data_IF_873854280763
#
_entry.id   IF_873854280763
#
_cell.length_a   1.000
_cell.length_b   1.000
_cell.length_c   1.000
_cell.angle_alpha   90.00
_cell.angle_beta   90.00
_cell.angle_gamma   90.00
#
_symmetry.space_group_name_H-M   'P 1'
#
loop_
_entity.id
_entity.type
_entity.pdbx_description
1 polymer ?
#
# COMPACT_ATOMS: atom_id res chain seq x y z
N UNK A 1 18.37 55.53 63.27
CA UNK A 1 16.58 55.36 62.41
C UNK A 1 16.38 55.53 61.13
N UNK A 2 16.72 54.74 60.68
CA UNK A 2 16.45 54.69 59.02
C UNK A 2 16.19 53.78 58.74
N UNK A 3 15.19 53.77 58.03
CA UNK A 3 14.40 52.36 57.48
C UNK A 3 14.93 52.05 55.66
N UNK A 4 15.59 51.65 55.42
CA UNK A 4 15.70 51.10 53.74
C UNK A 4 14.64 50.52 53.31
N UNK A 5 13.45 50.99 52.57
CA UNK A 5 12.59 49.88 52.10
C UNK A 5 13.21 49.50 50.63
N UNK A 6 13.55 48.11 50.54
CA UNK A 6 13.71 47.68 49.60
C UNK A 6 12.07 46.87 48.71
N UNK A 7 12.28 47.92 47.65
CA UNK A 7 11.32 47.31 46.32
C UNK A 7 11.99 46.39 45.44
N UNK A 8 11.13 45.37 46.28
CA UNK A 8 11.73 43.90 44.65
C UNK A 8 10.39 44.20 43.84
N UNK A 9 11.16 44.17 42.79
CA UNK A 9 10.10 44.67 41.53
C UNK A 9 10.46 43.03 40.96
N UNK A 10 8.96 42.08 41.29
CA UNK A 10 8.75 41.02 40.27
C UNK A 10 8.44 40.85 39.36
N UNK A 11 9.32 40.84 38.13
CA UNK A 11 9.24 40.56 37.00
C UNK A 11 8.85 39.20 36.44
N UNK A 12 7.08 39.09 35.89
CA UNK A 12 6.89 38.13 35.46
C UNK A 12 6.82 37.97 34.42
N UNK A 13 7.95 36.67 33.95
CA UNK A 13 8.26 36.24 32.48
C UNK A 13 6.93 35.71 32.02
N UNK A 14 5.71 35.82 31.21
CA UNK A 14 5.02 34.74 30.94
C UNK A 14 5.81 34.59 29.60
N UNK A 15 6.15 32.55 30.50
CA UNK A 15 6.46 31.49 29.24
C UNK A 15 5.34 31.09 28.31
N UNK A 16 4.96 31.63 27.04
CA UNK A 16 4.13 31.34 26.24
C UNK A 16 4.49 29.85 25.77
N UNK A 17 4.40 28.92 26.04
CA UNK A 17 4.36 27.53 25.53
C UNK A 17 3.64 27.31 24.75
N UNK A 18 3.97 27.67 23.39
CA UNK A 18 3.26 27.26 22.26
C UNK A 18 3.57 25.74 21.90
N UNK A 19 2.08 25.35 22.48
CA UNK A 19 2.24 23.96 21.93
C UNK A 19 1.95 23.50 20.13
N UNK A 20 3.18 23.33 19.47
CA UNK A 20 3.08 23.54 17.93
C UNK A 20 2.35 22.13 17.81
N UNK A 21 0.99 22.33 17.83
CA UNK A 21 0.31 20.68 17.23
C UNK A 21 0.57 20.58 16.03
N UNK A 22 1.32 19.46 15.42
CA UNK A 22 2.03 18.95 14.69
C UNK A 22 0.51 18.48 13.99
N UNK A 23 -0.03 19.29 12.22
CA UNK A 23 -0.85 19.07 11.82
C UNK A 23 -1.35 17.56 11.77
N UNK A 24 -2.11 16.71 12.33
CA UNK A 24 -1.92 14.97 11.81
C UNK A 24 -2.13 15.23 10.17
N UNK A 25 -1.49 14.23 9.63
CA UNK A 25 -1.62 13.89 7.77
C UNK A 25 -2.63 14.03 7.76
N UNK A 26 -3.38 14.88 6.54
CA UNK A 26 -4.35 14.56 5.90
C UNK A 26 -4.42 13.13 5.58
N UNK A 27 -6.16 12.68 6.14
CA UNK A 27 -6.11 11.44 5.65
C UNK A 27 -6.13 10.95 3.87
N UNK A 28 -5.12 10.54 3.60
CA UNK A 28 -4.60 10.19 2.46
C UNK A 28 -6.16 9.59 1.80
N UNK A 29 -6.36 10.07 0.57
CA UNK A 29 -7.23 9.09 -0.31
C UNK A 29 -6.73 8.00 -0.88
N UNK A 30 -6.60 6.90 0.45
CA UNK A 30 -6.12 5.51 -0.60
C UNK A 30 -7.18 5.02 -0.89
N UNK A 31 -7.28 4.60 -2.27
CA UNK A 31 -8.66 3.92 -2.82
C UNK A 31 -8.07 2.71 -2.17
N UNK A 32 -8.66 1.90 -1.29
CA UNK A 32 -8.69 0.59 -1.12
C UNK A 32 -9.36 0.04 -2.06
N UNK A 33 -8.66 -1.48 -2.33
CA UNK A 33 -9.07 -2.09 -3.30
C UNK A 33 -9.51 -3.69 -3.36
N UNK A 34 -10.81 -3.95 -2.96
CA UNK A 34 -11.76 -5.37 -2.54
C UNK A 34 -11.77 -6.27 -3.05
N UNK A 35 -11.40 -6.05 -4.75
CA UNK A 35 -11.76 -6.85 -5.36
C UNK A 35 -11.17 -8.35 -5.19
N UNK A 36 -10.90 -8.80 -4.33
CA UNK A 36 -10.63 -10.17 -4.21
C UNK A 36 -11.48 -11.20 -3.71
N UNK A 37 -11.28 -12.29 -4.78
CA UNK A 37 -11.88 -14.03 -4.00
C UNK A 37 -10.80 -14.52 -3.55
N UNK A 38 -11.12 -15.22 -2.58
CA UNK A 38 -11.03 -16.57 -1.79
C UNK A 38 -11.24 -17.67 -2.09
N UNK A 39 -10.61 -18.86 -1.95
CA UNK A 39 -10.96 -20.23 -1.84
C UNK A 39 -10.04 -21.27 -1.76
N UNK A 40 -10.41 -22.38 -1.25
CA UNK A 40 -9.72 -23.45 -0.67
C UNK A 40 -9.90 -23.36 1.01
N UNK A 41 -8.86 -24.37 1.54
CA UNK A 41 -9.13 -24.50 3.00
C UNK A 41 -9.36 -23.40 3.98
N UNK A 42 -10.67 -23.57 4.55
CA UNK A 42 -10.73 -22.20 5.31
C UNK A 42 -9.98 -21.96 6.70
N UNK A 43 -8.84 -23.08 7.25
CA UNK A 43 -8.33 -22.95 8.12
C UNK A 43 -6.90 -21.57 7.80
N UNK A 44 -6.50 -21.83 6.37
CA UNK A 44 -5.52 -20.78 6.06
C UNK A 44 -5.74 -19.52 5.49
N UNK A 45 -7.66 -19.94 4.76
CA UNK A 45 -8.21 -18.86 4.33
C UNK A 45 -8.02 -17.36 4.91
N UNK A 46 -7.83 -16.33 4.60
CA UNK A 46 -8.09 -14.97 5.13
C UNK A 46 -9.32 -14.56 5.32
N UNK A 47 -9.95 -14.05 6.34
CA UNK A 47 -11.28 -13.31 6.31
C UNK A 47 -11.40 -12.04 5.08
N UNK A 48 -10.64 -11.60 4.88
CA UNK A 48 -10.37 -10.22 4.38
C UNK A 48 -9.40 -10.00 3.82
N UNK A 49 -8.95 -9.48 2.11
CA UNK A 49 -7.67 -9.00 1.57
C UNK A 49 -8.47 -8.21 0.43
N UNK A 50 -7.30 -7.15 0.56
CA UNK A 50 -7.53 -5.74 -0.25
C UNK A 50 -6.14 -5.45 -0.29
N UNK A 51 -5.98 -4.25 -1.29
CA UNK A 51 -4.43 -3.37 -1.50
C UNK A 51 -5.24 -1.57 -1.25
N UNK A 52 -3.82 -1.19 -1.38
CA UNK A 52 -4.01 0.42 -1.62
C UNK A 52 -2.93 1.27 -2.81
N UNK A 53 -2.76 -0.15 -3.50
CA UNK A 53 -2.11 0.00 -4.59
C UNK A 53 -0.63 0.28 -4.70
N UNK A 54 0.07 -0.14 -3.34
CA UNK A 54 1.50 -0.14 -3.12
C UNK A 54 1.29 -1.02 -2.28
N UNK A 55 0.59 -1.77 -1.37
CA UNK A 55 0.35 -2.93 -0.18
C UNK A 55 -1.00 -4.03 -0.20
N UNK A 56 -0.62 -5.19 -0.18
CA UNK A 56 -1.63 -5.73 -0.28
C UNK A 56 -1.95 -5.96 1.38
N UNK A 57 -3.55 -6.52 1.63
CA UNK A 57 -3.56 -6.46 3.30
C UNK A 57 -4.27 -7.86 3.01
N UNK A 58 -3.93 -8.74 4.21
CA UNK A 58 -4.50 -10.07 4.79
C UNK A 58 -4.51 -9.59 6.09
N UNK A 59 -6.07 -10.26 6.54
CA UNK A 59 -6.41 -10.13 7.61
C UNK A 59 -6.90 -11.84 8.08
N UNK A 60 -6.59 -12.68 8.88
CA UNK A 60 -6.83 -13.90 9.29
C UNK A 60 -7.48 -13.69 10.63
N UNK A 61 -8.45 -14.80 10.55
CA UNK A 61 -9.19 -14.87 12.21
C UNK A 61 -8.51 -15.01 12.83
N UNK A 62 -9.15 -14.44 14.33
CA UNK A 62 -8.62 -14.06 15.99
C UNK A 62 -8.20 -15.58 16.36
N UNK A 63 -6.80 -15.07 16.67
CA UNK A 63 -5.78 -16.83 17.36
C UNK A 63 -5.53 -17.44 16.11
N UNK A 64 -5.56 -16.75 14.76
CA UNK A 64 -4.44 -17.90 13.92
C UNK A 64 -3.51 -16.97 13.36
N UNK A 65 -2.63 -17.84 13.11
CA UNK A 65 -0.86 -16.75 12.62
C UNK A 65 -1.15 -16.74 11.18
N UNK A 66 -0.45 -15.76 10.43
CA UNK A 66 -0.53 -15.92 8.81
C UNK A 66 0.16 -17.45 8.30
N UNK A 67 -0.31 -18.36 7.64
CA UNK A 67 0.12 -19.17 6.66
C UNK A 67 1.50 -18.71 5.85
N UNK A 68 1.90 -19.65 5.50
CA UNK A 68 3.01 -19.42 4.17
C UNK A 68 2.28 -18.48 3.16
N UNK A 69 2.94 -17.33 2.68
CA UNK A 69 1.97 -16.78 1.43
C UNK A 69 2.98 -16.84 0.41
N UNK A 70 2.69 -16.99 -0.73
CA UNK A 70 3.73 -17.06 -1.83
C UNK A 70 2.62 -16.07 -2.93
N UNK A 71 3.40 -15.32 -3.90
CA UNK A 71 2.75 -14.79 -4.82
C UNK A 71 2.91 -16.14 -6.07
N UNK A 72 2.15 -16.12 -7.03
CA UNK A 72 1.90 -16.85 -8.04
C UNK A 72 1.90 -16.08 -9.55
N UNK A 73 2.99 -15.87 -10.50
CA UNK A 73 2.98 -15.20 -11.60
C UNK A 73 3.05 -16.29 -12.35
N UNK A 74 2.32 -16.66 -12.74
CA UNK A 74 1.50 -17.83 -14.05
C UNK A 74 2.12 -18.86 -14.18
N UNK A 75 2.30 -19.76 -12.79
CA UNK A 75 2.74 -20.58 -12.35
C UNK A 75 4.45 -20.95 -11.68
N UNK A 76 4.73 -19.78 -11.79
CA UNK A 76 6.08 -19.12 -10.81
C UNK A 76 5.70 -18.87 -9.45
N UNK A 77 6.05 -19.60 -8.50
CA UNK A 77 5.50 -19.09 -7.29
C UNK A 77 7.18 -18.83 -6.31
N UNK A 78 6.74 -17.64 -5.56
CA UNK A 78 8.02 -16.72 -5.08
C UNK A 78 7.27 -16.60 -3.71
N UNK A 79 7.86 -17.17 -2.68
CA UNK A 79 7.65 -17.14 -1.34
C UNK A 79 7.75 -15.89 -0.91
N UNK A 80 6.87 -15.22 -0.09
CA UNK A 80 6.68 -13.61 0.45
C UNK A 80 6.91 -13.51 2.05
N UNK A 81 7.46 -12.73 2.51
CA UNK A 81 7.42 -12.76 3.74
C UNK A 81 6.40 -11.40 4.44
N UNK A 82 5.39 -11.77 5.17
CA UNK A 82 4.71 -10.42 5.52
C UNK A 82 4.99 -9.97 6.80
N UNK A 83 5.08 -8.71 6.73
CA UNK A 83 4.72 -8.09 7.86
C UNK A 83 3.36 -8.13 8.89
N UNK A 84 3.19 -8.28 10.14
CA UNK A 84 2.50 -7.85 10.86
C UNK A 84 2.20 -6.46 11.06
N UNK A 85 0.84 -5.75 10.72
CA UNK A 85 0.34 -4.41 11.44
C UNK A 85 -0.60 -4.41 11.63
N UNK A 86 -0.94 -4.44 13.19
CA UNK A 86 -2.12 -4.64 13.87
C UNK A 86 -2.90 -5.73 13.55
N UNK A 87 -4.10 -5.63 12.86
CA UNK A 87 -4.98 -6.81 12.84
C UNK A 87 -4.75 -7.22 11.45
N UNK A 88 -3.37 -7.09 10.68
CA UNK A 88 -3.29 -7.49 9.37
C UNK A 88 -2.07 -7.80 9.12
N UNK A 89 -1.80 -9.02 8.15
CA UNK A 89 -0.38 -8.74 7.88
C UNK A 89 -0.19 -7.90 6.16
N UNK A 90 0.87 -7.44 5.88
CA UNK A 90 0.92 -6.94 5.08
C UNK A 90 2.48 -7.43 4.01
N UNK A 91 1.75 -7.15 2.87
CA UNK A 91 3.22 -7.34 1.77
C UNK A 91 3.28 -6.19 0.72
N UNK A 92 4.39 -6.07 0.97
CA UNK A 92 4.91 -4.40 0.58
C UNK A 92 4.92 -4.37 -1.27
N UNK A 93 3.50 -4.85 -1.63
CA UNK A 93 3.26 -5.30 -3.59
C UNK A 93 1.82 -5.33 -3.13
N UNK A 94 1.40 -5.46 -4.26
CA UNK A 94 0.29 -5.77 -5.24
C UNK A 94 0.52 -7.09 -6.17
N UNK A 95 -0.40 -7.80 -6.03
CA UNK A 95 -0.83 -9.17 -6.86
C UNK A 95 -1.94 -9.58 -7.70
N UNK A 96 -2.17 -10.56 -8.41
CA UNK A 96 -3.07 -10.73 -8.90
C UNK A 96 -3.90 -11.99 -8.37
N UNK A 97 -2.50 -13.31 -7.93
CA UNK A 97 -2.57 -14.30 -7.11
C UNK A 97 -1.88 -14.42 -6.18
N UNK A 98 -2.52 -14.67 -5.30
CA UNK A 98 -1.22 -15.81 -3.93
C UNK A 98 -1.99 -17.28 -3.84
N UNK A 99 -0.67 -17.95 -2.79
CA UNK A 99 -1.17 -19.12 -2.59
C UNK A 99 -0.83 -19.19 -1.47
N UNK A 100 -1.92 -19.63 -0.46
CA UNK A 100 -1.67 -19.56 1.14
C UNK A 100 -1.93 -21.23 1.90
N UNK A 101 -0.32 -21.14 2.37
CA UNK A 101 -0.41 -22.65 2.52
C UNK A 101 0.23 -23.05 4.01
N UNK A 102 -0.59 -23.92 4.82
CA UNK A 102 -0.43 -24.53 6.57
C UNK A 102 -0.13 -25.51 5.92
N UNK A 103 0.59 -26.80 6.43
CA UNK A 103 0.69 -28.08 6.38
C UNK A 103 0.20 -28.50 4.89
N UNK A 104 -0.87 -29.47 5.17
CA UNK A 104 -1.45 -29.80 3.73
C UNK A 104 -2.60 -28.81 3.27
N UNK A 105 -3.29 -28.13 4.17
CA UNK A 105 -3.94 -26.96 3.55
C UNK A 105 -3.80 -25.87 2.94
N UNK A 106 -4.27 -25.61 1.67
CA UNK A 106 -4.30 -24.07 0.87
C UNK A 106 -5.58 -23.97 0.45
N UNK A 107 -4.91 -22.31 0.94
CA UNK A 107 -5.83 -21.33 -0.11
C UNK A 107 -5.15 -20.62 -0.80
N UNK A 108 -6.17 -20.48 -1.95
CA UNK A 108 -6.08 -19.07 -3.26
C UNK A 108 -6.64 -18.03 -2.95
N UNK A 109 -6.09 -16.93 -3.02
CA UNK A 109 -6.48 -15.33 -3.27
C UNK A 109 -6.26 -14.73 -4.39
N UNK A 110 -7.19 -14.91 -5.21
CA UNK A 110 -7.36 -13.91 -6.55
C UNK A 110 -7.90 -12.56 -6.69
N UNK A 111 -7.43 -12.12 -7.38
CA UNK A 111 -7.93 -10.48 -7.89
C UNK A 111 -8.61 -10.78 -9.18
N UNK A 112 -9.85 -10.08 -8.70
CA UNK A 112 -11.22 -10.10 -9.72
C UNK A 112 -12.03 -9.19 -10.12
N UNK A 113 -10.86 -7.82 -9.79
CA UNK A 113 -11.19 -6.44 -10.07
C UNK A 113 -10.96 -6.08 -11.88
N UNK A 114 -11.16 -5.31 -12.53
CA UNK A 114 -11.22 -5.03 -13.75
C UNK A 114 -9.44 -4.33 -13.82
N UNK A 115 -8.77 -4.17 -12.58
CA UNK A 115 -7.22 -3.00 -13.50
C UNK A 115 -6.10 -4.29 -13.10
N UNK A 116 -5.86 -5.16 -14.00
CA UNK A 116 -4.64 -5.69 -14.23
C UNK A 116 -3.59 -5.36 -12.91
N UNK A 117 -3.04 -5.86 -11.14
CA UNK A 117 -2.02 -5.40 -10.84
C UNK A 117 -0.55 -6.31 -11.72
N UNK A 118 0.44 -4.93 -12.13
CA UNK A 118 1.25 -5.69 -12.79
C UNK A 118 2.51 -6.02 -11.40
N UNK A 119 2.68 -7.44 -11.59
CA UNK A 119 3.18 -7.80 -10.06
C UNK A 119 5.11 -7.03 -10.21
N UNK A 120 5.06 -6.07 -9.49
CA UNK A 120 6.55 -6.14 -8.97
C UNK A 120 7.54 -5.73 -10.12
N UNK A 121 7.45 -5.38 -11.50
CA UNK A 121 8.58 -4.90 -12.24
C UNK A 121 8.16 -3.59 -12.65
N UNK A 122 8.95 -2.91 -11.97
CA UNK A 122 9.10 -1.01 -12.01
C UNK A 122 9.50 -1.10 -13.60
N UNK A 123 8.27 -1.17 -14.42
CA UNK A 123 8.85 -0.83 -15.97
C UNK A 123 9.24 0.86 -15.93
N UNK A 124 10.31 1.12 -15.27
CA UNK A 124 10.88 2.36 -16.02
C UNK A 124 10.81 2.38 -17.48
N UNK A 125 10.49 3.35 -18.24
CA UNK A 125 10.00 3.83 -19.53
C UNK A 125 9.23 2.62 -20.29
N UNK A 126 7.48 2.91 -20.29
CA UNK A 126 7.53 3.09 -21.20
C UNK A 126 7.41 4.24 -21.88
N UNK A 127 8.39 4.57 -22.72
CA UNK A 127 8.84 5.72 -23.78
C UNK A 127 7.16 4.93 -24.76
N UNK A 128 6.22 5.99 -24.60
CA UNK A 128 5.14 6.03 -25.98
C UNK A 128 6.07 6.42 -27.25
N UNK A 129 6.41 5.53 -27.98
CA UNK A 129 6.87 6.14 -29.21
C UNK A 129 5.41 7.28 -30.01
N UNK A 130 6.52 8.57 -30.15
CA UNK A 130 5.33 9.43 -30.55
C UNK A 130 5.17 8.61 -31.72
N UNK A 131 3.58 8.37 -32.11
CA UNK A 131 3.07 8.80 -33.97
C UNK A 131 3.15 9.88 -34.18
N UNK A 132 4.38 10.23 -34.95
CA UNK A 132 4.28 11.02 -35.88
C UNK A 132 3.70 10.90 -37.43
N UNK A 133 2.45 10.96 -37.28
CA UNK A 133 1.94 10.98 -38.61
C UNK A 133 2.09 11.72 -39.54
N UNK A 134 3.10 10.69 -40.41
CA UNK A 134 4.16 11.24 -41.91
C UNK A 134 2.60 11.12 -42.88
N UNK A 135 1.54 12.45 -43.32
CA UNK A 135 1.17 12.60 -44.33
C UNK A 135 2.11 12.50 -45.75
N UNK A 136 1.91 11.13 -46.26
CA UNK A 136 2.03 11.24 -47.15
C UNK A 136 1.30 11.90 -48.17
N UNK A 137 2.15 13.39 -49.09
CA UNK A 137 0.96 13.81 -49.89
C UNK A 137 1.83 12.33 -51.30
N UNK A 138 0.58 12.71 -52.21
CA UNK A 138 1.05 12.10 -53.44
C UNK A 138 1.54 13.16 -54.35
N UNK A 139 2.77 12.75 -54.66
CA UNK A 139 3.21 13.66 -55.99
C UNK A 139 2.67 12.86 -57.45
N UNK A 140 1.53 13.27 -57.62
CA UNK A 140 1.36 13.09 -59.06
C UNK A 140 2.85 13.76 -60.26
N UNK A 141 2.80 12.47 -61.04
CA UNK A 141 3.80 12.40 -61.75
C UNK A 141 3.30 12.06 -63.43
N UNK A 142 2.95 13.66 -63.46
CA UNK A 142 2.08 13.74 -65.03
C UNK A 142 1.74 15.02 -65.40
N UNK A 143 2.82 16.15 -65.92
CA UNK A 143 2.74 17.61 -66.28
C UNK A 143 3.80 18.02 -66.76
#
# INVERSE_FOLDING_TARGET
>A
MVQSRLAIACLVGLLASGCATSPLPAPSNQNYDFAYRTSGGTSVRPSQVFDDGAKTYFQFPIGKFAPVIELDEGGKRRLLEPTQEGLYYTIPMVGNRFVLQRGQETAVVEYDGAKIHQSGTISRFAVRPAEGSVSAQNLDPDA
#
